data_IF_189907791468
#
_entry.id   IF_189907791468
#
_cell.length_a   1.000
_cell.length_b   1.000
_cell.length_c   1.000
_cell.angle_alpha   90.00
_cell.angle_beta   90.00
_cell.angle_gamma   90.00
#
_symmetry.space_group_name_H-M   'P 1'
#
loop_
_entity.id
_entity.type
_entity.pdbx_description
1 polymer ?
#
# COMPACT_ATOMS: atom_id res chain seq x y z
N UNK A 1 30.80 56.92 32.00
CA UNK A 1 31.53 56.46 30.76
C UNK A 1 30.98 55.05 29.92
N UNK A 2 30.38 55.09 28.67
CA UNK A 2 29.50 54.29 27.83
C UNK A 2 30.19 53.50 27.13
N UNK A 3 29.81 52.01 26.86
CA UNK A 3 30.42 51.50 25.79
C UNK A 3 29.27 50.52 25.96
N UNK A 4 28.87 50.73 24.57
CA UNK A 4 27.67 50.06 23.82
C UNK A 4 27.97 48.33 23.39
N UNK A 5 27.63 47.40 24.22
CA UNK A 5 27.60 46.26 23.60
C UNK A 5 26.77 45.95 22.17
N UNK A 6 27.68 45.79 20.85
CA UNK A 6 27.14 45.08 20.15
C UNK A 6 26.51 43.83 19.86
N UNK A 7 25.27 44.07 19.86
CA UNK A 7 24.52 42.61 19.25
C UNK A 7 24.69 42.62 18.03
N UNK A 8 25.36 41.33 17.80
CA UNK A 8 25.84 40.44 16.58
C UNK A 8 24.38 39.67 16.15
N UNK A 9 24.15 39.89 15.04
CA UNK A 9 23.18 39.24 14.47
C UNK A 9 23.59 37.95 13.93
N UNK A 10 22.75 36.81 14.26
CA UNK A 10 23.21 35.67 13.55
C UNK A 10 22.83 35.75 12.15
N UNK A 11 24.03 35.27 11.68
CA UNK A 11 24.50 35.47 9.88
C UNK A 11 23.09 34.20 9.19
N UNK A 12 22.51 35.17 8.23
CA UNK A 12 21.95 34.03 7.46
C UNK A 12 22.07 32.60 6.86
N UNK A 13 21.38 31.43 7.15
CA UNK A 13 21.42 30.72 6.45
C UNK A 13 21.60 30.08 5.02
N UNK A 14 22.41 29.81 4.74
CA UNK A 14 22.85 29.84 3.53
C UNK A 14 22.04 28.66 2.37
N UNK A 15 21.17 29.48 1.80
CA UNK A 15 20.22 28.77 0.47
C UNK A 15 21.35 27.72 -0.26
N UNK A 16 20.97 26.66 0.07
CA UNK A 16 22.35 25.38 -0.37
C UNK A 16 22.39 24.19 0.61
N UNK A 17 21.61 23.92 1.44
CA UNK A 17 21.94 22.16 1.80
C UNK A 17 20.83 21.16 1.22
N UNK A 18 21.40 21.06 -0.18
CA UNK A 18 21.09 19.47 -0.57
C UNK A 18 20.89 18.70 1.15
N UNK A 19 19.53 18.04 1.10
CA UNK A 19 18.88 17.54 1.95
C UNK A 19 20.06 16.10 1.56
N UNK A 20 20.54 15.81 3.26
CA UNK A 20 20.80 14.06 3.33
C UNK A 20 20.72 13.62 2.82
N UNK A 21 20.99 12.29 1.98
CA UNK A 21 20.66 11.19 1.32
C UNK A 21 19.98 10.35 1.53
N UNK A 22 19.85 9.95 3.43
CA UNK A 22 19.72 8.93 4.38
C UNK A 22 18.89 8.81 6.05
N UNK A 23 18.02 9.83 5.46
CA UNK A 23 16.65 9.61 6.33
C UNK A 23 15.70 9.74 5.79
N UNK A 24 15.29 8.37 4.58
CA UNK A 24 14.14 8.25 4.13
C UNK A 24 13.08 8.63 5.43
N UNK A 25 12.55 9.26 5.30
CA UNK A 25 11.33 9.90 6.52
C UNK A 25 9.94 8.67 6.49
N UNK A 26 9.86 7.85 7.01
CA UNK A 26 8.91 6.72 6.99
C UNK A 26 7.55 7.97 7.71
N UNK A 27 7.07 8.56 6.06
CA UNK A 27 5.89 9.16 6.02
C UNK A 27 4.79 8.07 6.33
N UNK A 28 3.86 8.40 7.24
CA UNK A 28 2.79 7.51 7.36
C UNK A 28 1.57 8.21 6.34
N UNK A 29 1.50 7.33 5.46
CA UNK A 29 0.15 7.65 4.32
C UNK A 29 -0.90 6.36 4.55
N UNK A 30 -1.97 6.68 3.61
CA UNK A 30 -3.34 5.81 3.49
C UNK A 30 -3.64 6.35 2.05
N UNK A 31 -3.16 5.97 0.85
CA UNK A 31 -3.90 6.01 -0.75
C UNK A 31 -4.20 4.63 -1.00
N UNK A 32 -4.59 5.40 -2.39
CA UNK A 32 -5.15 3.89 -3.37
C UNK A 32 -5.85 2.97 -2.72
N UNK A 33 -7.31 4.16 -2.25
CA UNK A 33 -8.31 3.19 -1.87
C UNK A 33 -9.19 2.54 -2.86
N UNK A 34 -9.82 1.63 -2.56
CA UNK A 34 -10.21 0.20 -3.69
C UNK A 34 -11.62 -0.61 -3.24
N UNK A 35 -12.52 -0.25 -3.34
CA UNK A 35 -14.05 -0.97 -2.83
C UNK A 35 -13.97 -2.09 -2.86
N UNK A 36 -13.86 -3.13 -2.25
CA UNK A 36 -14.57 -4.96 -2.84
C UNK A 36 -15.52 -5.04 -1.78
N UNK A 37 -16.54 -5.56 -2.46
CA UNK A 37 -18.14 -6.13 -1.71
C UNK A 37 -18.11 -7.61 -2.13
N UNK A 38 -18.63 -8.38 -1.10
CA UNK A 38 -19.03 -9.81 -1.15
C UNK A 38 -19.62 -9.92 0.09
N UNK A 39 -20.66 -11.00 -0.12
CA UNK A 39 -21.45 -11.33 0.66
C UNK A 39 -22.32 -10.46 1.67
N UNK A 40 -22.87 -9.41 0.88
CA UNK A 40 -23.57 -8.14 1.81
C UNK A 40 -22.76 -7.12 2.98
N UNK A 41 -20.99 -7.65 2.33
CA UNK A 41 -20.48 -6.89 3.22
C UNK A 41 -19.65 -5.86 2.51
N UNK A 42 -19.29 -4.75 2.29
CA UNK A 42 -18.22 -3.63 2.22
C UNK A 42 -16.94 -3.72 2.57
N UNK A 43 -16.11 -3.84 1.66
CA UNK A 43 -14.28 -3.28 2.41
C UNK A 43 -13.55 -2.42 1.61
N UNK A 44 -12.73 -1.21 2.31
CA UNK A 44 -12.06 -0.46 1.75
C UNK A 44 -10.67 -1.14 1.87
N UNK A 45 -9.59 -1.81 0.75
CA UNK A 45 -8.52 -1.85 0.94
C UNK A 45 -7.61 -0.32 0.19
N UNK A 46 -7.07 -0.23 0.92
CA UNK A 46 -6.06 1.06 0.94
C UNK A 46 -4.48 0.54 0.83
N UNK A 47 -3.62 1.27 -0.03
CA UNK A 47 -2.21 1.04 0.64
C UNK A 47 -1.90 2.01 1.83
N UNK A 48 -0.87 1.50 2.69
CA UNK A 48 -0.12 2.10 3.92
C UNK A 48 0.87 1.95 3.27
N UNK A 49 1.87 2.90 4.43
CA UNK A 49 3.01 3.00 4.62
C UNK A 49 3.42 4.23 3.20
N UNK A 50 4.83 4.32 2.70
CA UNK A 50 5.39 5.06 1.59
C UNK A 50 5.97 4.22 0.19
N UNK A 51 5.83 4.64 -0.93
CA UNK A 51 6.71 3.96 -1.75
C UNK A 51 8.10 4.02 -1.71
N UNK A 52 8.69 4.91 -1.45
CA UNK A 52 9.98 4.94 -0.80
C UNK A 52 10.87 4.07 -0.25
N UNK A 53 10.05 3.46 0.32
CA UNK A 53 10.21 1.67 1.45
C UNK A 53 9.89 0.68 0.76
N UNK A 54 10.34 -0.50 0.88
CA UNK A 54 10.19 -1.78 0.28
C UNK A 54 8.79 -2.49 0.69
N UNK A 55 8.07 -1.17 1.95
CA UNK A 55 7.15 -1.45 3.08
C UNK A 55 6.00 -1.02 2.62
N UNK A 56 5.71 -0.42 1.34
CA UNK A 56 4.07 -0.70 1.30
C UNK A 56 3.51 -2.09 0.97
N UNK A 57 2.01 -1.89 1.66
CA UNK A 57 1.49 -3.05 2.20
C UNK A 57 -0.11 -2.59 1.75
N UNK A 58 -1.13 -3.23 1.85
CA UNK A 58 -3.06 -3.03 1.68
C UNK A 58 -3.34 -3.15 3.66
N UNK A 59 -4.16 -2.42 3.92
CA UNK A 59 -4.22 -2.40 5.01
C UNK A 59 -6.09 -2.79 4.26
N UNK A 60 -7.03 -2.63 5.47
CA UNK A 60 -8.54 -3.10 5.24
C UNK A 60 -9.47 -2.08 6.08
N UNK A 61 -10.63 -1.68 5.45
CA UNK A 61 -11.60 -1.04 6.52
C UNK A 61 -12.76 -1.96 6.37
N UNK A 62 -13.63 -2.11 7.17
CA UNK A 62 -14.74 -2.99 6.98
C UNK A 62 -15.98 -2.32 7.27
N UNK A 63 -17.04 -1.77 6.60
CA UNK A 63 -17.94 -1.55 6.71
C UNK A 63 -18.60 -2.06 7.72
N UNK A 64 -18.64 -1.71 9.14
CA UNK A 64 -20.00 -2.13 10.11
C UNK A 64 -21.44 -2.02 10.65
N UNK A 65 -21.83 -1.36 8.97
CA UNK A 65 -22.87 -0.74 9.62
C UNK A 65 -23.38 0.78 10.08
N UNK A 66 -24.18 1.42 9.35
CA UNK A 66 -24.57 3.23 10.44
C UNK A 66 -24.39 3.87 8.61
N UNK A 67 -23.90 5.31 8.95
CA UNK A 67 -23.95 6.52 8.26
C UNK A 67 -22.82 5.77 7.46
N UNK A 68 -21.98 5.54 6.16
CA UNK A 68 -20.98 5.24 5.26
C UNK A 68 -20.09 6.32 6.06
N UNK A 69 -20.53 7.69 5.85
CA UNK A 69 -19.79 9.11 5.57
C UNK A 69 -19.39 9.14 7.54
N UNK A 70 -19.60 8.52 8.18
CA UNK A 70 -19.22 8.22 9.61
C UNK A 70 -18.14 7.38 9.91
N UNK A 71 -17.27 7.99 10.24
CA UNK A 71 -16.14 7.10 10.54
C UNK A 71 -16.26 5.88 11.51
N UNK A 72 -17.41 6.31 12.62
CA UNK A 72 -17.46 4.87 13.49
C UNK A 72 -18.46 3.31 12.80
N UNK A 73 -18.61 3.83 11.54
CA UNK A 73 -19.00 2.58 10.83
C UNK A 73 -18.20 2.07 9.89
N UNK A 74 -16.86 2.03 10.46
CA UNK A 74 -15.69 1.47 9.24
C UNK A 74 -14.60 0.92 10.36
N UNK A 75 -14.59 -0.04 10.41
CA UNK A 75 -13.45 -1.29 11.35
C UNK A 75 -12.21 -1.38 10.88
N UNK A 76 -11.41 -0.74 11.34
CA UNK A 76 -9.81 -1.12 10.78
C UNK A 76 -9.41 -2.09 11.01
N UNK A 77 -8.77 -2.74 10.14
CA UNK A 77 -8.07 -4.27 10.31
C UNK A 77 -6.30 -4.16 10.94
N UNK A 78 -6.50 -4.56 12.46
CA UNK A 78 -5.30 -4.35 13.00
C UNK A 78 -3.77 -4.57 12.63
N UNK A 79 -4.32 -5.49 11.47
CA UNK A 79 -2.69 -6.42 10.81
C UNK A 79 -2.83 -5.78 9.03
N UNK A 80 -1.73 -5.49 8.39
CA UNK A 80 -1.73 -5.69 6.82
C UNK A 80 -2.64 -6.71 6.27
N UNK A 81 -3.20 -7.37 5.06
CA UNK A 81 -4.24 -8.01 4.55
C UNK A 81 -3.37 -8.42 2.89
N UNK A 82 -2.41 -7.63 3.02
CA UNK A 82 -1.12 -7.50 1.57
C UNK A 82 -0.30 -7.21 1.87
N UNK A 83 0.87 -7.74 1.49
CA UNK A 83 2.47 -7.19 2.14
C UNK A 83 3.81 -7.90 1.82
N UNK A 84 4.64 -7.18 1.58
CA UNK A 84 6.18 -7.58 0.96
C UNK A 84 5.63 -9.30 1.13
N UNK A 85 6.40 -10.12 0.30
CA UNK A 85 7.63 -11.01 0.61
C UNK A 85 8.64 -11.61 -0.39
N UNK A 86 9.65 -11.76 0.68
CA UNK A 86 11.20 -11.53 0.63
C UNK A 86 11.58 -12.42 -0.37
N UNK A 87 10.53 -13.86 0.51
CA UNK A 87 10.91 -15.43 -0.22
C UNK A 87 10.78 -15.26 -1.52
N UNK A 88 9.41 -14.22 -2.13
CA UNK A 88 9.39 -14.70 -3.97
C UNK A 88 9.49 -13.02 -4.02
N UNK A 89 11.02 -12.77 -3.76
CA UNK A 89 11.25 -11.46 -4.34
C UNK A 89 10.18 -10.20 -4.76
N UNK A 90 9.22 -10.15 -3.52
CA UNK A 90 8.07 -8.97 -4.39
C UNK A 90 7.94 -8.20 -2.69
N UNK A 91 8.26 -6.85 -3.18
CA UNK A 91 8.61 -6.13 -2.26
C UNK A 91 7.55 -4.26 -2.51
N UNK A 92 6.70 -4.08 -1.51
CA UNK A 92 5.71 -2.89 -1.80
C UNK A 92 5.03 -3.44 -2.28
N UNK A 93 3.86 -4.32 -2.57
CA UNK A 93 2.67 -4.28 -3.58
C UNK A 93 1.65 -2.89 -2.85
N UNK A 94 0.93 -2.09 -4.00
CA UNK A 94 0.38 -1.15 -3.27
C UNK A 94 -0.77 -0.88 -4.34
N UNK A 95 -1.55 0.06 -4.18
CA UNK A 95 -2.54 0.51 -5.63
C UNK A 95 -3.18 -0.61 -6.13
N UNK A 96 -3.99 -1.48 -5.47
CA UNK A 96 -4.74 -2.16 -5.96
C UNK A 96 -6.29 -1.70 -6.92
N UNK A 97 -6.47 -2.41 -7.69
CA UNK A 97 -7.80 -2.95 -8.02
C UNK A 97 -7.78 -4.53 -8.03
N UNK A 98 -10.00 -4.64 -7.74
CA UNK A 98 -9.89 -5.79 -8.44
C UNK A 98 -10.86 -6.43 -9.80
N UNK A 99 -10.70 -8.03 -9.78
CA UNK A 99 -11.37 -8.19 -11.46
C UNK A 99 -12.12 -9.13 -11.00
N UNK A 100 -13.22 -9.68 -11.70
CA UNK A 100 -13.49 -11.46 -11.79
C UNK A 100 -12.80 -11.81 -13.28
N UNK A 101 -12.65 -13.49 -13.34
CA UNK A 101 -13.06 -13.73 -14.23
C UNK A 101 -13.77 -13.74 -15.44
N UNK A 102 -13.31 -14.20 -16.63
CA UNK A 102 -14.93 -14.02 -17.66
C UNK A 102 -16.05 -14.94 -17.14
N UNK A 103 -15.88 -15.97 -16.63
CA UNK A 103 -16.84 -16.66 -16.46
C UNK A 103 -18.06 -16.28 -14.99
N UNK A 104 -16.98 -15.36 -14.24
CA UNK A 104 -17.38 -14.57 -12.93
C UNK A 104 -17.09 -16.09 -11.95
N UNK A 105 -16.42 -16.67 -11.64
CA UNK A 105 -16.06 -17.76 -10.59
C UNK A 105 -15.11 -17.48 -10.12
N UNK A 106 -14.42 -16.61 -10.36
CA UNK A 106 -12.70 -16.29 -9.67
C UNK A 106 -12.77 -15.08 -9.38
N UNK A 107 -12.17 -14.37 -8.00
CA UNK A 107 -11.96 -13.13 -7.94
C UNK A 107 -10.39 -13.00 -7.59
N UNK A 108 -10.07 -11.71 -8.60
CA UNK A 108 -8.64 -11.19 -8.65
C UNK A 108 -8.36 -10.41 -8.15
N UNK A 109 -6.94 -9.86 -7.89
CA UNK A 109 -6.48 -9.08 -7.23
C UNK A 109 -5.84 -8.71 -8.40
N UNK A 110 -5.35 -7.31 -8.51
CA UNK A 110 -4.44 -6.79 -9.22
C UNK A 110 -3.52 -5.39 -8.42
N UNK A 111 -2.55 -5.38 -8.74
CA UNK A 111 -1.76 -4.54 -7.89
C UNK A 111 0.03 -4.54 -8.73
N UNK A 112 0.48 -3.24 -8.31
CA UNK A 112 2.22 -3.04 -8.62
C UNK A 112 2.98 -3.19 -7.21
N UNK A 113 3.93 -3.65 -8.29
CA UNK A 113 5.17 -3.80 -7.11
C UNK A 113 6.31 -3.80 -7.74
N UNK A 114 7.90 -3.75 -6.64
CA UNK A 114 8.98 -4.14 -6.93
C UNK A 114 9.78 -5.69 -6.35
N UNK A 115 10.82 -5.97 -7.81
CA UNK A 115 11.13 -7.10 -7.50
C UNK A 115 12.43 -7.12 -6.80
N UNK A 116 12.93 -5.77 -6.57
CA UNK A 116 13.84 -5.17 -5.74
C UNK A 116 13.62 -4.68 -4.34
N UNK A 117 13.93 -5.27 -3.45
CA UNK A 117 13.81 -4.19 -1.79
C UNK A 117 14.80 -2.60 -2.26
N UNK A 118 15.12 -2.74 -2.98
CA UNK A 118 15.97 -0.93 -3.40
C UNK A 118 14.59 -0.17 -4.74
N UNK A 119 14.12 -1.08 -5.21
CA UNK A 119 13.14 0.16 -6.35
C UNK A 119 12.48 1.00 -5.92
N UNK A 120 11.67 0.98 -4.12
CA UNK A 120 11.08 1.85 -4.06
C UNK A 120 10.13 2.51 -5.29
N UNK A 121 9.57 3.83 -5.22
CA UNK A 121 9.10 4.78 -6.24
C UNK A 121 9.19 4.42 -7.84
N UNK A 122 10.79 3.62 -8.24
CA UNK A 122 10.94 4.11 -9.59
C UNK A 122 9.66 3.54 -10.40
N UNK A 123 10.77 3.50 -11.90
CA UNK A 123 9.97 3.20 -12.89
C UNK A 123 10.25 1.33 -12.85
N UNK A 124 10.17 0.42 -12.42
CA UNK A 124 10.47 -0.86 -12.67
C UNK A 124 9.47 -1.32 -11.92
N UNK A 125 8.47 -0.50 -11.02
CA UNK A 125 7.15 -1.49 -10.99
C UNK A 125 6.40 -2.13 -11.92
N UNK A 126 6.17 -2.99 -11.29
CA UNK A 126 5.55 -4.18 -12.55
C UNK A 126 4.02 -4.22 -11.99
N UNK A 127 2.89 -4.07 -12.77
CA UNK A 127 1.57 -4.57 -12.74
C UNK A 127 1.64 -6.15 -12.34
N UNK A 128 0.97 -7.06 -11.67
CA UNK A 128 0.39 -8.10 -11.15
C UNK A 128 -0.42 -8.54 -10.97
N UNK A 129 -1.23 -9.70 -10.80
CA UNK A 129 -2.12 -10.18 -10.62
C UNK A 129 -2.47 -11.80 -10.22
N UNK A 130 -3.01 -11.93 -9.27
CA UNK A 130 -3.31 -13.25 -8.94
C UNK A 130 -4.95 -13.20 -7.96
N UNK A 131 -5.28 -14.81 -8.09
CA UNK A 131 -6.02 -15.18 -7.80
C UNK A 131 -6.61 -14.74 -6.36
N UNK A 132 -7.49 -14.68 -5.82
CA UNK A 132 -7.67 -14.46 -3.85
C UNK A 132 -9.02 -15.33 -4.01
N UNK A 133 -8.67 -15.64 -2.39
CA UNK A 133 -10.29 -16.31 -1.75
C UNK A 133 -10.54 -15.65 -0.87
N UNK A 134 -12.10 -16.66 -0.53
CA UNK A 134 -12.94 -15.59 0.94
C UNK A 134 -12.40 -16.53 2.26
N UNK A 135 -12.43 -16.20 3.39
CA UNK A 135 -12.39 -16.78 4.51
C UNK A 135 -13.71 -16.74 4.47
N UNK A 136 -13.74 -17.95 5.50
CA UNK A 136 -15.62 -18.27 6.17
C UNK A 136 -16.32 -17.47 6.87
N UNK A 137 -15.57 -16.46 7.24
CA UNK A 137 -16.23 -14.96 7.52
C UNK A 137 -16.63 -13.71 7.09
N UNK A 138 -15.94 -13.90 5.57
CA UNK A 138 -16.61 -13.64 4.18
C UNK A 138 -15.19 -12.17 4.32
N UNK A 139 -14.23 -12.50 5.14
CA UNK A 139 -13.51 -11.65 4.63
C UNK A 139 -12.48 -11.93 3.38
N UNK A 140 -11.66 -11.14 2.58
CA UNK A 140 -10.38 -11.17 1.40
C UNK A 140 -9.99 -12.33 2.01
N UNK A 141 -9.28 -13.20 1.25
CA UNK A 141 -7.67 -13.91 1.75
C UNK A 141 -6.52 -13.42 0.34
N UNK A 142 -5.82 -12.38 0.20
CA UNK A 142 -5.41 -12.44 -0.74
C UNK A 142 -4.47 -13.21 -0.71
N UNK A 143 -3.70 -13.61 0.27
CA UNK A 143 -2.33 -14.76 0.26
C UNK A 143 -1.48 -13.79 0.35
N UNK A 144 -0.10 -14.52 -0.51
CA UNK A 144 1.11 -14.23 -0.39
C UNK A 144 1.30 -13.55 -2.02
N UNK A 145 2.03 -12.51 -2.18
CA UNK A 145 2.44 -11.61 -3.47
C UNK A 145 3.32 -13.21 -4.07
N UNK A 146 2.75 -13.29 -5.36
CA UNK A 146 3.47 -14.49 -6.39
C UNK A 146 4.37 -13.45 -6.98
N UNK A 147 5.67 -13.93 -7.10
CA UNK A 147 6.93 -13.85 -7.71
C UNK A 147 6.54 -13.57 -9.38
N UNK A 148 7.87 -12.96 -9.60
CA UNK A 148 7.90 -13.11 -11.45
C UNK A 148 8.81 -14.32 -11.60
N UNK A 149 8.18 -15.18 -12.69
CA UNK A 149 8.45 -16.62 -13.19
C UNK A 149 7.66 -17.67 -12.63
N UNK A 150 6.47 -17.66 -12.02
CA UNK A 150 6.21 -18.52 -11.23
C UNK A 150 4.78 -18.77 -11.98
N UNK A 151 4.58 -19.67 -12.82
CA UNK A 151 3.48 -20.28 -13.71
C UNK A 151 1.58 -20.02 -12.72
N UNK A 152 1.21 -19.32 -13.37
CA UNK A 152 0.13 -19.16 -12.76
C UNK A 152 -1.39 -19.84 -13.68
N UNK A 153 -2.13 -20.49 -13.29
CA UNK A 153 -3.52 -20.76 -14.17
C UNK A 153 -3.78 -19.16 -14.25
N UNK A 154 -4.21 -19.35 -15.70
CA UNK A 154 -5.22 -17.67 -16.46
C UNK A 154 -6.38 -18.17 -15.78
N UNK A 155 -7.27 -16.69 -15.69
CA UNK A 155 -8.76 -16.56 -15.15
C UNK A 155 -9.57 -17.59 -15.76
N UNK A 156 -10.57 -18.08 -15.23
CA UNK A 156 -11.01 -19.11 -15.89
C UNK A 156 -11.85 -19.09 -17.16
N UNK A 157 -11.96 -19.43 -17.99
CA UNK A 157 -12.58 -19.45 -19.20
C UNK A 157 -11.91 -18.31 -20.13
N UNK A 158 -10.61 -17.60 -19.93
CA UNK A 158 -9.61 -16.89 -21.20
C UNK A 158 -9.15 -17.84 -21.87
#
# INVERSE_FOLDING_TARGET
MTLPRKLSHPRGLPVGARRPRTAQLRRPANDGAEVLQHGGKTFIIYSASHCSTADDKLGMLTYNGGDPLSSSSWVKSPNPVFQRSDANRVYGPGHNGFFKSPDGTEDWIVYHTNSSSSGGCDMNRSTRAQKFTWNADGTPNFGTPVGLGVPLASPSSE
#
